data_IF_195069504795
#
_entry.id   IF_195069504795
#
_cell.length_a   1.000
_cell.length_b   1.000
_cell.length_c   1.000
_cell.angle_alpha   90.00
_cell.angle_beta   90.00
_cell.angle_gamma   90.00
#
_symmetry.space_group_name_H-M   'P 1'
#
loop_
_entity.id
_entity.type
_entity.pdbx_description
1 polymer ?
#
# COMPACT_ATOMS: atom_id res chain seq x y z
N UNK A 1 -2.78 39.54 -76.35
CA UNK A 1 -2.17 40.08 -74.66
C UNK A 1 -2.18 39.41 -73.65
N UNK A 2 -1.18 39.92 -72.69
CA UNK A 2 -0.79 39.40 -71.48
C UNK A 2 -1.88 37.65 -70.85
N UNK A 3 -0.70 36.86 -70.78
CA UNK A 3 -0.01 36.25 -69.89
C UNK A 3 -0.31 36.42 -68.36
N UNK A 4 -0.81 35.81 -67.80
CA UNK A 4 -0.80 35.90 -66.24
C UNK A 4 -0.44 34.15 -65.47
N UNK A 5 0.61 33.64 -65.75
CA UNK A 5 1.34 32.80 -64.84
C UNK A 5 0.74 33.01 -62.95
N UNK A 6 -0.27 31.76 -62.93
CA UNK A 6 -0.80 31.62 -61.49
C UNK A 6 0.34 30.67 -60.84
N UNK A 7 1.07 31.70 -59.75
CA UNK A 7 2.01 30.60 -58.89
C UNK A 7 1.29 29.76 -58.36
N UNK A 8 1.08 28.48 -58.38
CA UNK A 8 1.20 27.22 -57.21
C UNK A 8 1.82 27.35 -56.49
N UNK A 9 1.25 28.01 -54.95
CA UNK A 9 2.08 27.73 -53.84
C UNK A 9 1.81 26.56 -53.10
N UNK A 10 3.14 25.75 -52.99
CA UNK A 10 2.53 24.46 -52.19
C UNK A 10 2.53 24.83 -50.81
N UNK A 11 1.85 24.51 -50.01
CA UNK A 11 1.77 24.62 -48.40
C UNK A 11 2.20 23.25 -48.12
N UNK A 12 3.23 23.17 -47.80
CA UNK A 12 3.89 21.73 -47.16
C UNK A 12 3.10 21.59 -45.76
N UNK A 13 2.20 20.28 -46.04
CA UNK A 13 1.71 20.19 -44.21
C UNK A 13 3.05 19.52 -43.61
N UNK A 14 2.93 20.10 -43.05
CA UNK A 14 4.26 19.79 -41.68
C UNK A 14 3.32 18.64 -41.08
N UNK A 15 3.29 17.43 -41.15
CA UNK A 15 2.84 16.35 -40.02
C UNK A 15 4.10 16.34 -38.84
N UNK A 16 3.26 17.16 -37.85
CA UNK A 16 3.64 17.05 -36.27
C UNK A 16 3.34 15.61 -36.12
N UNK A 17 4.20 14.75 -35.97
CA UNK A 17 4.54 13.26 -35.40
C UNK A 17 4.23 13.98 -33.97
N UNK A 18 3.15 13.48 -33.35
CA UNK A 18 2.43 13.61 -32.08
C UNK A 18 3.33 11.96 -31.44
N UNK A 19 4.53 11.59 -31.17
CA UNK A 19 4.46 11.07 -29.94
C UNK A 19 3.62 10.83 -28.83
N UNK A 20 2.71 9.75 -28.59
CA UNK A 20 1.54 9.61 -27.98
C UNK A 20 2.82 9.24 -27.13
N UNK A 21 3.75 9.77 -25.63
CA UNK A 21 4.49 8.97 -24.60
C UNK A 21 3.27 8.04 -24.27
N UNK A 22 3.22 6.83 -24.77
CA UNK A 22 2.68 5.70 -23.93
C UNK A 22 2.79 5.99 -22.99
N UNK A 23 1.59 6.07 -22.00
CA UNK A 23 1.57 6.04 -20.88
C UNK A 23 1.56 4.81 -20.46
N UNK A 24 2.20 3.75 -20.34
CA UNK A 24 2.71 2.39 -19.25
C UNK A 24 1.32 2.82 -18.77
N UNK A 25 0.16 2.03 -18.74
CA UNK A 25 -1.04 2.21 -17.58
C UNK A 25 -0.98 1.10 -17.42
N UNK A 26 -0.02 0.64 -16.29
CA UNK A 26 0.34 -0.59 -15.36
C UNK A 26 -1.16 -0.77 -14.97
N UNK A 27 -1.50 -2.02 -14.72
CA UNK A 27 -2.76 -2.27 -14.53
C UNK A 27 -2.69 -2.15 -12.70
N UNK A 28 -3.42 -0.92 -12.64
CA UNK A 28 -3.91 -0.76 -10.97
C UNK A 28 -3.51 -1.95 -10.27
N UNK A 29 -2.45 -1.73 -9.14
CA UNK A 29 -2.14 -3.25 -8.80
C UNK A 29 -3.41 -3.15 -7.47
N UNK A 30 -3.54 -4.18 -7.63
CA UNK A 30 -5.12 -4.47 -6.48
C UNK A 30 -4.40 -4.98 -5.15
N UNK A 31 -4.32 -3.63 -4.09
CA UNK A 31 -4.14 -3.53 -3.27
C UNK A 31 -2.50 -2.22 -2.87
N UNK A 32 -2.62 -1.87 -2.01
CA UNK A 32 -1.18 -0.61 -1.78
C UNK A 32 0.12 -1.51 -1.61
N UNK A 33 1.04 -1.66 -2.51
CA UNK A 33 2.54 -1.85 -1.79
C UNK A 33 3.12 -1.20 -1.45
N UNK A 34 3.67 -1.07 -0.11
CA UNK A 34 5.11 -0.31 0.54
C UNK A 34 5.76 -0.80 0.06
N UNK A 35 6.96 0.23 -0.39
CA UNK A 35 8.52 -0.36 -0.65
C UNK A 35 9.11 -0.01 0.97
N UNK A 36 9.11 0.33 1.33
CA UNK A 36 9.39 0.75 2.94
C UNK A 36 8.71 0.60 4.69
N UNK A 37 9.27 0.60 5.68
CA UNK A 37 8.17 1.00 6.67
C UNK A 37 8.18 2.60 6.74
N UNK A 38 8.86 3.16 6.27
CA UNK A 38 8.96 4.71 6.37
C UNK A 38 7.43 4.90 5.28
N UNK A 39 7.42 4.31 4.20
CA UNK A 39 5.98 4.75 3.20
C UNK A 39 4.74 4.06 3.48
N UNK A 40 4.89 2.97 4.23
CA UNK A 40 3.79 2.63 5.14
C UNK A 40 3.61 3.85 6.40
N UNK A 41 4.51 4.24 6.84
CA UNK A 41 4.14 5.45 7.68
C UNK A 41 3.33 6.96 7.12
N UNK A 42 4.36 7.02 5.79
CA UNK A 42 3.62 8.01 5.37
C UNK A 42 1.84 8.22 4.71
N UNK A 43 1.31 6.29 4.52
CA UNK A 43 0.47 6.17 4.08
C UNK A 43 -0.72 6.07 5.46
N UNK A 44 -0.20 5.69 6.64
CA UNK A 44 -0.48 5.99 7.70
C UNK A 44 -1.65 7.51 8.46
N UNK A 45 -0.13 8.20 8.28
CA UNK A 45 -0.56 9.54 8.52
C UNK A 45 -1.31 10.41 7.42
N UNK A 46 -1.43 10.00 6.36
CA UNK A 46 -2.15 10.60 5.11
C UNK A 46 -3.69 10.06 5.09
N UNK A 47 -3.86 9.13 5.99
CA UNK A 47 -5.23 8.15 5.73
C UNK A 47 -5.79 8.43 7.55
N UNK A 48 -5.80 9.47 8.58
CA UNK A 48 -6.04 9.66 9.47
C UNK A 48 -5.59 8.69 10.92
N UNK A 49 -4.29 7.99 10.62
CA UNK A 49 -3.76 7.09 11.82
C UNK A 49 -2.86 8.23 12.50
N UNK A 50 -3.02 8.27 13.64
CA UNK A 50 -2.13 8.86 14.41
C UNK A 50 -1.25 7.67 15.13
N UNK A 51 -0.15 7.88 14.51
CA UNK A 51 1.11 6.82 15.07
C UNK A 51 1.99 7.14 15.45
N UNK A 52 2.76 6.37 16.66
CA UNK A 52 4.11 6.74 17.19
C UNK A 52 5.00 5.05 16.14
N UNK A 53 6.27 5.21 15.86
CA UNK A 53 6.90 4.69 15.42
C UNK A 53 7.86 3.85 16.37
N UNK A 54 7.72 2.30 16.34
CA UNK A 54 7.78 1.26 17.14
C UNK A 54 9.06 0.33 16.45
N UNK A 55 10.09 0.96 16.62
CA UNK A 55 11.77 0.29 16.08
C UNK A 55 11.54 -1.17 16.44
N UNK A 56 11.12 -1.70 18.19
CA UNK A 56 10.94 -2.98 18.61
C UNK A 56 11.01 -4.08 17.44
N UNK A 57 9.88 -3.79 16.76
CA UNK A 57 9.49 -5.41 15.81
C UNK A 57 9.98 -4.69 14.35
N UNK A 58 11.25 -4.15 14.14
CA UNK A 58 11.70 -4.16 12.46
C UNK A 58 10.81 -3.07 11.86
N UNK A 59 10.29 -2.00 12.30
CA UNK A 59 9.89 -1.14 10.97
C UNK A 59 8.12 -1.12 11.38
N UNK A 60 7.84 -1.07 12.84
CA UNK A 60 6.41 -0.97 13.06
C UNK A 60 6.30 0.26 13.57
N UNK A 61 4.49 0.22 13.81
CA UNK A 61 3.84 1.80 14.42
C UNK A 61 2.32 1.45 15.45
N UNK A 62 2.66 1.92 16.52
CA UNK A 62 1.75 1.73 17.35
C UNK A 62 0.83 2.72 16.89
N UNK A 63 -0.84 2.68 16.87
CA UNK A 63 -1.41 4.02 16.13
C UNK A 63 -2.70 3.97 17.08
N UNK A 64 -3.55 4.90 16.69
CA UNK A 64 -4.87 5.06 17.23
C UNK A 64 -5.21 5.95 15.43
N UNK A 65 -6.93 5.54 15.13
CA UNK A 65 -7.79 5.67 14.41
C UNK A 65 -8.63 6.62 14.81
N UNK A 66 -8.53 7.85 13.91
CA UNK A 66 -9.72 8.56 14.33
C UNK A 66 -10.50 8.90 15.41
N UNK A 67 -9.28 9.78 16.35
CA UNK A 67 -9.64 9.57 17.34
C UNK A 67 -9.75 8.23 18.99
N UNK A 68 -9.85 7.20 18.22
CA UNK A 68 -10.63 6.00 18.37
C UNK A 68 -9.31 5.89 20.29
N UNK A 69 -9.97 5.00 20.52
CA UNK A 69 -9.33 4.10 22.14
C UNK A 69 -8.76 2.66 21.52
N UNK A 70 -8.84 2.13 20.07
CA UNK A 70 -8.52 0.70 19.83
C UNK A 70 -7.05 0.88 18.85
N UNK A 71 -6.13 -0.02 20.00
CA UNK A 71 -4.49 -0.01 19.51
C UNK A 71 -4.35 -0.82 18.11
N UNK A 72 -4.35 -0.10 16.86
CA UNK A 72 -3.76 -0.43 16.05
C UNK A 72 -2.07 -0.60 15.39
N UNK A 73 -1.94 -1.53 15.53
CA UNK A 73 -0.19 -1.94 15.63
C UNK A 73 0.12 -2.64 13.91
N UNK A 74 0.40 -1.71 12.96
CA UNK A 74 0.92 -2.13 11.70
C UNK A 74 2.79 -2.60 11.86
N UNK A 75 3.08 -3.03 11.38
CA UNK A 75 4.58 -3.74 10.31
C UNK A 75 4.58 -4.09 8.91
N UNK A 76 5.34 -2.99 8.26
CA UNK A 76 5.90 -3.23 7.08
C UNK A 76 6.67 -5.14 7.11
N UNK A 77 5.88 -5.06 6.45
CA UNK A 77 6.40 -7.19 6.22
C UNK A 77 7.23 -7.21 5.35
N UNK A 78 8.57 -7.24 5.24
CA UNK A 78 9.80 -7.37 4.54
C UNK A 78 10.06 -9.01 4.82
N UNK A 79 10.81 -9.20 4.08
CA UNK A 79 11.33 -11.02 4.30
C UNK A 79 11.42 -11.39 5.51
N UNK A 80 12.71 -10.13 6.35
CA UNK A 80 13.52 -10.46 7.34
C UNK A 80 12.42 -10.58 8.52
N UNK A 81 11.30 -9.47 8.45
CA UNK A 81 10.48 -9.60 9.52
C UNK A 81 9.19 -10.90 9.44
N UNK A 82 8.91 -11.29 8.72
CA UNK A 82 8.40 -12.71 7.95
C UNK A 82 8.59 -13.94 8.95
N UNK A 83 10.62 -14.03 8.35
CA UNK A 83 11.48 -14.85 8.70
C UNK A 83 11.78 -14.84 10.42
N UNK A 84 11.97 -13.69 10.90
CA UNK A 84 11.52 -13.51 12.60
C UNK A 84 10.25 -14.03 13.24
N UNK A 85 9.36 -13.61 12.95
CA UNK A 85 8.04 -14.29 12.84
C UNK A 85 7.99 -15.77 13.18
N UNK A 86 8.06 -16.37 11.83
CA UNK A 86 8.16 -17.95 11.80
C UNK A 86 8.93 -18.02 12.97
N UNK A 87 9.99 -17.77 13.07
CA UNK A 87 11.07 -18.37 14.32
C UNK A 87 10.63 -18.23 15.53
N UNK A 88 10.04 -17.27 16.05
CA UNK A 88 9.05 -16.73 17.01
C UNK A 88 7.73 -17.84 17.06
N UNK A 89 6.98 -18.03 16.03
CA UNK A 89 5.81 -19.18 16.11
C UNK A 89 6.74 -20.43 16.67
N UNK A 90 7.81 -20.79 16.07
CA UNK A 90 8.67 -22.12 15.89
C UNK A 90 8.98 -22.51 17.52
N UNK A 91 9.40 -21.51 18.09
CA UNK A 91 9.91 -21.30 19.92
C UNK A 91 8.89 -21.19 20.26
N UNK A 92 7.66 -20.85 19.86
CA UNK A 92 6.31 -21.18 21.10
C UNK A 92 6.71 -19.18 21.95
N UNK A 93 6.70 -18.25 21.45
CA UNK A 93 6.53 -17.14 21.95
C UNK A 93 5.68 -16.39 21.77
N UNK A 94 5.02 -16.86 19.85
CA UNK A 94 4.19 -16.05 19.42
C UNK A 94 2.86 -17.21 19.30
N UNK A 95 1.65 -16.44 19.99
CA UNK A 95 0.61 -16.87 19.92
C UNK A 95 -0.12 -17.85 18.89
N UNK A 96 -0.04 -19.13 18.61
CA UNK A 96 -0.27 -19.96 17.62
C UNK A 96 -1.46 -19.59 17.21
N UNK A 97 -2.55 -19.25 17.95
CA UNK A 97 -4.52 -19.47 17.38
C UNK A 97 -4.61 -18.06 17.12
N UNK A 98 -3.65 -16.64 17.23
CA UNK A 98 -3.60 -15.46 17.38
C UNK A 98 -4.10 -15.15 15.48
N UNK A 99 -4.64 -14.38 15.40
CA UNK A 99 -4.82 -13.63 14.14
C UNK A 99 -4.33 -12.54 14.03
N UNK A 100 -4.13 -11.92 12.25
CA UNK A 100 -3.72 -10.70 12.12
C UNK A 100 -4.24 -10.54 10.84
N UNK A 101 -4.46 -9.22 10.35
CA UNK A 101 -4.86 -9.02 9.08
C UNK A 101 -3.65 -8.46 8.46
N UNK A 102 -3.27 -9.21 6.94
CA UNK A 102 -1.79 -9.17 6.47
C UNK A 102 -2.66 -8.89 5.10
N UNK A 103 -1.71 -8.23 4.45
CA UNK A 103 -1.62 -7.58 2.86
C UNK A 103 -0.34 -7.81 2.19
N UNK A 104 0.16 -7.77 1.27
CA UNK A 104 1.89 -8.16 0.85
C UNK A 104 3.21 -7.83 1.46
N UNK A 105 2.85 -6.55 1.90
CA UNK A 105 3.81 -5.85 2.81
C UNK A 105 3.33 -5.23 3.97
N UNK A 106 2.58 -5.67 4.47
CA UNK A 106 2.10 -5.15 5.34
C UNK A 106 1.54 -5.87 6.37
N UNK A 107 1.08 -5.92 7.75
CA UNK A 107 0.56 -6.66 8.93
C UNK A 107 -0.14 -5.91 9.56
N UNK A 108 -0.84 -5.91 9.88
CA UNK A 108 -1.51 -5.57 11.05
C UNK A 108 -2.35 -6.14 12.22
N UNK A 109 -2.31 -5.87 13.45
CA UNK A 109 -2.37 -6.62 14.60
C UNK A 109 -3.86 -5.73 15.26
N UNK A 110 -4.39 -6.34 16.10
CA UNK A 110 -5.24 -5.75 17.00
C UNK A 110 -4.71 -5.46 18.85
N UNK A 111 -4.41 -4.63 19.03
CA UNK A 111 -4.46 -4.31 20.55
C UNK A 111 -5.04 -5.31 21.34
N UNK A 112 -6.07 -4.84 21.07
CA UNK A 112 -7.83 -5.71 21.88
C UNK A 112 -7.97 -6.46 21.49
N UNK A 113 -7.26 -7.82 20.69
CA UNK A 113 -8.29 -8.58 20.70
C UNK A 113 -8.55 -9.01 19.05
N UNK A 114 -8.79 -10.64 19.01
CA UNK A 114 -9.39 -10.88 17.32
C UNK A 114 -10.60 -10.63 16.64
N UNK A 115 -11.85 -10.73 17.54
CA UNK A 115 -12.67 -9.94 17.20
C UNK A 115 -12.84 -8.39 16.74
N UNK A 116 -12.09 -8.06 16.93
CA UNK A 116 -11.94 -6.49 16.58
C UNK A 116 -11.50 -6.44 14.89
N UNK A 117 -10.70 -7.46 14.46
CA UNK A 117 -10.37 -7.28 13.02
C UNK A 117 -10.85 -7.55 12.32
N UNK A 118 -12.68 -7.82 11.44
CA UNK A 118 -13.05 -7.70 10.81
C UNK A 118 -13.71 -6.31 10.55
N UNK A 119 -13.86 -5.30 11.61
CA UNK A 119 -14.14 -4.06 11.58
C UNK A 119 -12.88 -3.46 11.23
N UNK A 120 -11.62 -3.88 11.79
CA UNK A 120 -10.14 -2.89 11.39
C UNK A 120 -9.65 -3.75 9.49
N UNK A 121 -10.49 -4.72 9.12
CA UNK A 121 -9.87 -5.01 7.54
C UNK A 121 -11.50 -4.27 7.31
N UNK A 122 -12.34 -3.78 7.42
CA UNK A 122 -13.18 -2.86 6.54
C UNK A 122 -12.22 -1.56 6.22
N UNK A 123 -12.27 -0.95 7.37
CA UNK A 123 -11.59 0.18 7.51
C UNK A 123 -9.87 0.47 7.06
N UNK A 124 -9.31 -0.45 6.60
CA UNK A 124 -8.38 -0.75 5.73
C UNK A 124 -8.66 -0.36 4.21
N UNK A 125 -9.35 -1.43 4.55
CA UNK A 125 -9.97 -1.61 2.74
C UNK A 125 -10.51 -0.49 2.44
N UNK A 126 -11.61 0.15 3.04
CA UNK A 126 -12.40 1.35 2.85
C UNK A 126 -11.17 2.36 2.50
N UNK A 127 -9.71 2.54 2.93
CA UNK A 127 -8.73 3.50 2.96
C UNK A 127 -7.73 3.19 1.38
N UNK A 128 -8.20 1.73 1.15
CA UNK A 128 -7.03 1.33 0.02
C UNK A 128 -6.08 0.03 0.04
N UNK A 129 -6.26 -0.33 1.49
CA UNK A 129 -5.62 -1.70 1.13
C UNK A 129 -6.60 -2.62 1.24
N UNK A 130 -6.86 -2.78 -0.20
CA UNK A 130 -7.42 -3.73 -0.64
C UNK A 130 -7.03 -4.77 -0.29
N UNK A 131 -5.58 -5.77 -0.47
CA UNK A 131 -5.27 -6.68 -0.59
C UNK A 131 -5.29 -7.09 1.07
N UNK A 132 -5.62 -6.85 1.47
CA UNK A 132 -5.71 -6.94 3.40
C UNK A 132 -6.54 -8.65 3.54
N UNK A 133 -6.39 -9.19 4.04
CA UNK A 133 -6.88 -10.34 4.75
C UNK A 133 -6.59 -10.79 6.17
N UNK A 134 -7.30 -11.57 6.94
CA UNK A 134 -7.07 -12.24 8.15
C UNK A 134 -6.67 -13.38 7.91
N UNK A 135 -5.43 -13.50 8.29
CA UNK A 135 -4.89 -14.94 8.28
C UNK A 135 -4.20 -15.54 10.08
N UNK A 136 -3.74 -16.69 10.14
CA UNK A 136 -3.43 -17.07 11.38
C UNK A 136 -2.42 -16.22 11.20
N UNK A 137 -1.84 -15.99 12.42
CA UNK A 137 -0.50 -15.23 13.15
C UNK A 137 1.06 -16.27 12.54
N UNK A 138 0.90 -17.85 12.95
CA UNK A 138 1.41 -18.49 12.96
C UNK A 138 1.22 -19.55 11.44
N UNK A 139 0.32 -19.16 10.49
CA UNK A 139 0.27 -19.82 9.41
C UNK A 139 0.43 -19.64 8.09
#
# INVERSE_FOLDING_TARGET
MIDRSVRMVMFGALLAALVACGSNSQPAATGTEFASADDLGKWLSSNGFGCTRDDRLGGGYMCTYAGGTDSWQFQYSSEETRSKRLAWCKSGLANKNGQNIAGRTWVLYSGHGDDKLPAMLDTVKAKGLTDGRIVKSCG
#
